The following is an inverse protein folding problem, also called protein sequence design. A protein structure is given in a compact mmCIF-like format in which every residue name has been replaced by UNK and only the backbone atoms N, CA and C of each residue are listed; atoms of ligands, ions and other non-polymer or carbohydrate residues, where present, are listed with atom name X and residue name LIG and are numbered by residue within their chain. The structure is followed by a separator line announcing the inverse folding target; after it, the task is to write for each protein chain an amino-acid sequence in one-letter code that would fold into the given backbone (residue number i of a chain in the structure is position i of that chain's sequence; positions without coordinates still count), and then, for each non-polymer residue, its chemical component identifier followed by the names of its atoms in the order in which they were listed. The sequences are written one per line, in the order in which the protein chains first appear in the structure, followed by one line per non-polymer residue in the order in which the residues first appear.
data_IF_372503402911
#
_entry.id   IF_372503402911
#
_cell.length_a   1.000
_cell.length_b   1.000
_cell.length_c   1.000
_cell.angle_alpha   90.00
_cell.angle_beta   90.00
_cell.angle_gamma   90.00
#
_symmetry.space_group_name_H-M   'P 1'
#
loop_
_entity.id
_entity.type
_entity.pdbx_description
1 polymer ?
#
# COMPACT_ATOMS: atom_id res chain seq x y z
N UNK A 1 -18.23 5.98 14.18
CA UNK A 1 -17.25 6.85 14.30
C UNK A 1 -15.50 6.28 13.74
N UNK A 2 -15.39 6.35 13.07
CA UNK A 2 -14.18 5.21 12.30
C UNK A 2 -13.08 6.10 13.37
N UNK A 3 -12.22 4.96 13.40
CA UNK A 3 -10.97 5.26 14.56
C UNK A 3 -9.74 5.04 13.44
N UNK A 4 -8.86 5.84 13.74
CA UNK A 4 -7.73 5.44 12.67
C UNK A 4 -7.03 4.35 13.58
N UNK A 5 -6.87 3.90 12.99
CA UNK A 5 -5.80 2.68 13.53
C UNK A 5 -4.19 2.81 13.41
N UNK A 6 -3.73 2.19 14.70
CA UNK A 6 -2.45 2.44 15.01
C UNK A 6 -1.62 2.28 13.59
N UNK A 7 -1.39 1.72 12.92
CA UNK A 7 -0.77 1.33 11.87
C UNK A 7 -1.35 2.32 11.00
N UNK A 8 -2.43 2.63 10.75
CA UNK A 8 -2.45 3.82 9.46
C UNK A 8 -2.04 5.33 10.18
N UNK A 9 -1.87 5.43 11.26
CA UNK A 9 -1.36 6.57 12.44
C UNK A 9 0.04 6.70 11.95
N UNK A 10 0.64 5.90 12.09
CA UNK A 10 2.15 5.21 11.92
C UNK A 10 2.24 5.88 10.46
N UNK A 11 1.69 5.57 9.68
CA UNK A 11 1.92 5.84 8.45
C UNK A 11 1.59 7.16 7.65
N UNK A 12 0.63 7.75 8.44
CA UNK A 12 0.76 9.15 8.12
C UNK A 12 1.62 9.86 8.67
N UNK A 13 2.19 9.46 9.95
CA UNK A 13 3.60 9.90 10.82
C UNK A 13 4.78 10.13 9.71
N UNK A 14 5.10 8.70 9.05
CA UNK A 14 6.17 8.23 8.08
C UNK A 14 6.16 9.41 7.07
N UNK A 15 4.81 9.86 6.61
CA UNK A 15 4.67 9.92 5.11
C UNK A 15 5.26 12.22 5.58
N UNK A 16 4.69 12.24 6.60
CA UNK A 16 4.85 14.02 7.04
C UNK A 16 6.00 13.82 7.23
N UNK A 17 6.88 12.81 7.75
CA UNK A 17 8.40 13.14 8.04
C UNK A 17 8.92 13.29 6.82
N UNK A 18 8.74 12.78 5.44
CA UNK A 18 9.68 12.59 4.73
C UNK A 18 8.67 13.79 3.58
N UNK A 19 8.14 14.44 4.27
CA UNK A 19 7.36 16.15 3.35
C UNK A 19 6.07 15.21 1.97
N UNK A 20 5.88 14.47 2.51
CA UNK A 20 4.92 13.95 0.91
C UNK A 20 4.08 14.79 0.82
N UNK A 21 3.09 15.33 -0.31
CA UNK A 21 2.19 15.90 -0.31
C UNK A 21 0.91 15.81 0.06
N UNK A 22 0.06 16.59 0.34
CA UNK A 22 -1.29 15.76 0.89
C UNK A 22 -2.02 15.03 0.20
N UNK A 23 -1.69 15.31 -1.56
CA UNK A 23 -2.03 14.39 -2.13
C UNK A 23 -2.19 13.16 -2.06
N UNK A 24 -0.11 13.23 -2.20
CA UNK A 24 0.71 11.57 -2.20
C UNK A 24 0.19 10.89 -0.63
N UNK A 25 -0.02 11.31 0.09
CA UNK A 25 -0.36 10.64 1.31
C UNK A 25 -2.11 10.09 1.82
N UNK A 26 -2.81 11.02 0.84
CA UNK A 26 -4.16 10.33 0.63
C UNK A 26 -3.99 9.02 -0.30
N UNK A 27 -3.66 9.08 -1.63
CA UNK A 27 -3.41 7.92 -2.39
C UNK A 27 -2.90 7.15 -1.64
N UNK A 28 -1.94 7.11 -1.22
CA UNK A 28 -1.24 5.87 -0.57
C UNK A 28 -2.00 5.24 0.72
N UNK A 29 -2.67 6.27 1.20
CA UNK A 29 -3.41 5.79 2.25
C UNK A 29 -5.02 4.97 1.61
N UNK A 30 -5.16 5.35 0.74
CA UNK A 30 -6.12 4.50 -0.02
C UNK A 30 -5.84 3.75 -0.74
N UNK A 31 -4.80 3.35 -0.70
CA UNK A 31 -4.24 2.42 -2.10
C UNK A 31 -3.96 1.11 -0.72
N UNK A 32 -3.48 1.13 0.57
CA UNK A 32 -3.68 0.25 1.52
C UNK A 32 -4.92 -0.20 2.32
N UNK A 33 -5.92 1.24 2.39
CA UNK A 33 -7.07 0.85 2.77
C UNK A 33 -7.93 -0.06 1.34
N UNK A 34 -7.44 -0.21 0.07
CA UNK A 34 -7.99 -0.92 -0.33
C UNK A 34 -7.54 -2.58 -0.51
N UNK A 35 -6.56 -2.31 -0.26
CA UNK A 35 -5.31 -3.60 0.05
C UNK A 35 -6.19 -4.30 0.76
N UNK A 36 -6.47 -3.72 2.19
CA UNK A 36 -6.89 -4.59 2.86
C UNK A 36 -8.45 -4.72 3.33
N UNK A 37 -9.03 -3.74 2.28
CA UNK A 37 -10.48 -4.34 2.18
C UNK A 37 -10.53 -5.70 1.28
N UNK A 38 -9.68 -5.77 0.26
CA UNK A 38 -9.81 -6.53 -0.62
C UNK A 38 -9.92 -8.20 -0.15
N UNK A 39 -8.83 -8.08 0.84
CA UNK A 39 -8.75 -9.29 1.48
C UNK A 39 -9.47 -9.60 2.91
N UNK A 40 -9.96 -8.57 3.13
CA UNK A 40 -10.73 -8.30 4.81
C UNK A 40 -9.77 -8.45 5.85
N UNK A 41 -8.71 -7.98 5.93
CA UNK A 41 -8.03 -8.57 6.69
C UNK A 41 -7.19 -7.16 7.01
N UNK A 42 -6.49 -6.92 8.42
CA UNK A 42 -5.68 -5.56 8.44
C UNK A 42 -4.24 -5.95 7.33
N UNK A 43 -3.84 -4.90 7.18
CA UNK A 43 -2.66 -5.09 6.11
C UNK A 43 -1.15 -5.72 6.61
N UNK A 44 -1.51 -5.74 7.97
CA UNK A 44 0.12 -5.92 8.83
C UNK A 44 -0.16 -7.94 8.97
N UNK A 45 -1.38 -7.90 8.56
CA UNK A 45 -1.51 -9.75 8.66
C UNK A 45 -1.39 -10.32 7.33
N UNK A 46 -1.60 -9.37 6.00
CA UNK A 46 -0.93 -9.37 4.57
C UNK A 46 1.18 -10.04 4.57
N UNK A 47 0.88 -10.49 2.81
CA UNK A 47 2.40 -10.66 2.92
C UNK A 47 2.56 -10.13 1.93
N UNK A 48 3.35 -10.18 1.47
CA UNK A 48 4.12 -10.51 -0.46
C UNK A 48 3.18 -11.12 -1.20
N UNK A 49 3.00 -12.65 -0.39
CA UNK A 49 2.28 -13.48 -1.72
C UNK A 49 0.42 -12.79 -1.79
N UNK A 50 -0.06 -12.08 -1.13
CA UNK A 50 -1.60 -11.23 -0.92
C UNK A 50 -1.36 -10.16 -1.42
N UNK A 51 -0.02 -9.25 -1.80
CA UNK A 51 0.16 -8.42 -2.28
C UNK A 51 0.36 -8.69 -3.90
N UNK A 52 0.98 -9.72 -4.32
CA UNK A 52 1.14 -10.01 -5.51
C UNK A 52 -0.54 -10.94 -5.75
N UNK A 53 -1.32 -11.40 -5.44
CA UNK A 53 -2.32 -11.50 -6.00
C UNK A 53 -3.43 -10.51 -5.97
N UNK A 54 -2.95 -9.02 -5.32
CA UNK A 54 -4.11 -7.87 -5.49
C UNK A 54 -3.50 -7.51 -6.81
N UNK A 55 -2.24 -7.46 -6.89
CA UNK A 55 -1.68 -6.56 -8.26
C UNK A 55 -2.08 -7.67 -9.30
N UNK A 56 -2.57 -8.82 -9.37
CA UNK A 56 -3.20 -10.24 -10.24
C UNK A 56 -4.38 -9.48 -10.66
N UNK A 57 -5.10 -9.06 -9.63
CA UNK A 57 -6.24 -8.93 -9.30
C UNK A 57 -6.71 -7.33 -10.19
N UNK A 58 -5.84 -6.64 -9.72
CA UNK A 58 -5.89 -5.51 -10.63
C UNK A 58 -5.70 -5.12 -12.13
N UNK A 59 -4.60 -5.95 -12.54
CA UNK A 59 -4.32 -6.01 -13.92
C UNK A 59 -5.43 -6.65 -14.49
N UNK A 60 -6.26 -7.88 -13.70
CA UNK A 60 -7.35 -8.18 -14.94
C UNK A 60 -8.54 -7.11 -14.78
N UNK A 61 -8.68 -6.16 -14.05
CA UNK A 61 -9.67 -5.33 -13.82
C UNK A 61 -9.62 -4.43 -14.84
N UNK A 62 -8.29 -4.31 -15.74
CA UNK A 62 -8.11 -3.35 -16.56
C UNK A 62 -7.48 -1.85 -16.01
N UNK A 63 -6.91 -1.83 -14.66
CA UNK A 63 -6.59 -1.27 -13.55
C UNK A 63 -4.95 -0.23 -14.88
N UNK A 64 -5.33 0.96 -15.34
CA UNK A 64 -4.09 1.68 -15.84
C UNK A 64 -2.49 1.66 -15.35
N UNK A 65 -1.21 1.57 -16.02
CA UNK A 65 0.03 1.53 -15.48
C UNK A 65 -0.24 2.51 -14.43
N UNK A 66 -0.22 3.68 -14.65
CA UNK A 66 -0.42 4.92 -13.36
C UNK A 66 -0.73 4.24 -12.07
N UNK A 67 -1.73 4.15 -12.71
CA UNK A 67 -2.74 3.68 -11.41
C UNK A 67 -1.91 2.86 -10.50
N UNK A 68 -1.95 1.64 -11.17
CA UNK A 68 -0.98 0.27 -10.37
C UNK A 68 -0.02 0.48 -10.21
N UNK A 69 1.00 1.08 -10.66
CA UNK A 69 2.49 1.64 -10.02
C UNK A 69 2.10 2.36 -8.68
N UNK A 70 0.64 3.23 -8.78
CA UNK A 70 0.86 4.48 -7.69
C UNK A 70 0.41 3.41 -6.41
N UNK A 71 -0.47 1.90 -6.50
CA UNK A 71 -0.87 1.40 -5.78
C UNK A 71 0.66 0.59 -4.80
N UNK A 72 1.34 0.04 -5.72
CA UNK A 72 2.38 -0.95 -5.60
C UNK A 72 3.84 0.05 -4.68
N UNK A 73 4.03 1.48 -5.02
CA UNK A 73 4.64 2.03 -4.42
C UNK A 73 3.88 2.41 -2.81
N UNK A 74 2.28 2.70 -2.86
CA UNK A 74 1.89 2.62 -1.44
C UNK A 74 2.14 1.09 -0.65
N UNK A 75 2.27 0.35 -1.27
CA UNK A 75 2.15 -0.93 -0.45
C UNK A 75 3.59 -0.95 -0.23
N UNK A 76 4.87 -1.29 -1.06
CA UNK A 76 5.76 -0.83 -0.69
C UNK A 76 6.53 0.17 0.54
N UNK A 77 6.24 1.42 0.43
CA UNK A 77 6.47 2.20 1.29
C UNK A 77 5.41 1.78 2.69
N UNK A 78 4.49 1.10 2.78
CA UNK A 78 3.57 0.63 4.01
C UNK A 78 4.83 -0.20 4.25
N UNK A 79 5.14 -1.62 3.57
CA UNK A 79 5.88 -2.76 4.33
C UNK A 79 7.24 -2.47 4.82
N UNK A 80 7.79 -1.20 3.66
CA UNK A 80 9.63 -0.84 3.74
C UNK A 80 9.25 -0.01 5.07
N UNK A 81 8.64 1.15 5.11
CA UNK A 81 8.95 2.09 6.05
C UNK A 81 8.06 1.78 7.28
N UNK A 82 6.71 1.94 6.98
CA UNK A 82 5.84 1.88 7.99
C UNK A 82 5.98 0.38 8.72
N UNK A 83 6.08 -0.97 7.99
CA UNK A 83 5.93 -1.82 8.87
C UNK A 83 7.94 -2.33 9.43
N UNK A 84 8.53 -1.92 8.72
CA UNK A 84 9.94 -2.05 8.72
C UNK A 84 10.01 -3.21 8.12
N UNK A 85 9.42 -3.70 7.48
CA UNK A 85 9.95 -5.43 7.05
C UNK A 85 11.34 -5.05 5.82
N UNK A 86 12.13 -6.24 6.63
CA UNK A 86 13.23 -6.07 5.07
C UNK A 86 13.04 -7.13 3.77
N UNK A 87 12.11 -7.27 3.71
CA UNK A 87 11.67 -7.33 2.25
C UNK A 87 10.61 -6.84 2.29
N UNK A 88 10.67 -6.26 0.95
CA UNK A 88 9.76 -5.37 0.47
C UNK A 88 9.37 -5.70 -1.05
N UNK A 89 8.24 -5.23 -1.45
CA UNK A 89 7.76 -6.09 -2.39
C UNK A 89 8.17 -5.26 -3.57
N UNK A 90 9.24 -5.10 -3.83
CA UNK A 90 9.70 -3.88 -4.81
C UNK A 90 9.93 -4.78 -5.96
N UNK A 91 10.11 -6.07 -6.06
CA UNK A 91 10.04 -7.20 -7.30
C UNK A 91 8.28 -6.89 -7.88
N UNK A 92 7.77 -6.35 -7.15
CA UNK A 92 6.15 -6.48 -7.58
C UNK A 92 6.24 -5.13 -8.55
N UNK A 93 6.97 -4.37 -8.09
CA UNK A 93 7.16 -2.97 -8.94
C UNK A 93 7.32 -3.06 -10.35
N UNK A 94 7.82 -4.06 -10.31
CA UNK A 94 8.70 -4.29 -11.58
C UNK A 94 7.67 -5.03 -12.92
N UNK A 95 6.17 -4.78 -12.52
CA UNK A 95 5.05 -5.75 -13.46
C UNK A 95 5.52 -4.54 -15.07
N UNK A 96 6.50 -5.36 -15.58
CA UNK A 96 7.05 -4.49 -17.18
C UNK A 96 6.42 -5.31 -18.04
#
# INVERSE_FOLDING_TARGET
MAEISPLRRRMIEDMAVRNLSPATQQSYLNAVSKFSRYFGRSPDRLDLEDVHAFQVHLVATGISWPALNQIVCALRFFYGVTLGQAIVPERIAHAR
#
